data_IF_722470778314
#
_entry.id   IF_722470778314
#
_cell.length_a   1.000
_cell.length_b   1.000
_cell.length_c   1.000
_cell.angle_alpha   90.00
_cell.angle_beta   90.00
_cell.angle_gamma   90.00
#
_symmetry.space_group_name_H-M   'P 1'
#
loop_
_entity.id
_entity.type
_entity.pdbx_description
1 polymer ?
#
# COMPACT_ATOMS: atom_id res chain seq x y z
N UNK A 1 14.77 -14.72 48.62
CA UNK A 1 15.03 -13.70 47.39
C UNK A 1 13.33 -13.93 47.19
N UNK A 2 12.72 -12.45 46.73
CA UNK A 2 11.56 -12.18 46.44
C UNK A 2 11.10 -12.66 44.90
N UNK A 3 10.38 -13.50 44.26
CA UNK A 3 10.09 -14.21 42.99
C UNK A 3 9.83 -13.08 41.94
N UNK A 4 10.88 -12.34 41.30
CA UNK A 4 10.95 -11.88 40.00
C UNK A 4 9.29 -12.39 39.49
N UNK A 5 8.46 -10.96 39.73
CA UNK A 5 7.30 -11.22 38.83
C UNK A 5 7.60 -11.20 37.08
N UNK A 6 7.27 -12.16 36.49
CA UNK A 6 7.22 -11.99 34.69
C UNK A 6 6.51 -10.56 34.44
N UNK A 7 7.32 -9.44 33.64
CA UNK A 7 7.07 -8.27 33.42
C UNK A 7 5.95 -8.50 32.26
N UNK A 8 4.85 -8.59 32.56
CA UNK A 8 3.87 -8.79 31.49
C UNK A 8 4.20 -7.28 30.52
N UNK A 9 4.81 -7.25 29.49
CA UNK A 9 5.29 -6.44 28.32
C UNK A 9 3.60 -6.38 28.22
N UNK A 10 2.77 -5.39 27.80
CA UNK A 10 2.06 -4.31 27.15
C UNK A 10 2.73 -4.35 26.45
N UNK A 11 2.67 -5.32 25.01
CA UNK A 11 3.00 -5.19 23.80
C UNK A 11 1.69 -4.42 23.75
N UNK A 12 1.53 -3.01 22.72
CA UNK A 12 0.95 -2.25 21.94
C UNK A 12 -0.03 -2.90 21.16
N UNK A 13 -1.31 -3.41 20.81
CA UNK A 13 -1.84 -4.52 20.22
C UNK A 13 -2.18 -3.42 19.14
N UNK A 14 -1.41 -3.56 17.50
CA UNK A 14 -1.63 -2.91 16.51
C UNK A 14 -3.24 -3.00 16.31
N UNK A 15 -4.35 -1.84 15.67
CA UNK A 15 -5.69 -1.97 15.46
C UNK A 15 -5.46 -2.26 13.74
N UNK A 16 -6.29 -2.88 13.86
CA UNK A 16 -6.44 -3.68 12.51
C UNK A 16 -6.97 -2.56 11.42
N UNK A 17 -6.37 -2.78 10.28
CA UNK A 17 -6.87 -1.91 8.87
C UNK A 17 -8.10 -1.82 8.65
N UNK A 18 -8.68 -0.59 8.55
CA UNK A 18 -10.17 -0.64 8.11
C UNK A 18 -10.22 -0.06 6.59
N UNK A 19 -11.21 -0.45 5.77
CA UNK A 19 -11.11 0.15 4.68
C UNK A 19 -12.72 -0.29 4.53
N UNK A 20 -13.63 1.10 4.39
CA UNK A 20 -14.83 -0.01 3.91
C UNK A 20 -15.42 -0.49 5.26
N UNK A 21 -15.90 -1.27 4.47
CA UNK A 21 -16.84 -2.65 5.52
C UNK A 21 -15.86 -3.61 5.85
N UNK A 22 -14.43 -3.36 5.35
CA UNK A 22 -13.81 -5.04 5.89
C UNK A 22 -12.86 -4.23 6.64
N UNK A 23 -11.99 -5.37 7.53
CA UNK A 23 -10.96 -4.91 8.15
C UNK A 23 -10.15 -6.03 8.01
N UNK A 24 -8.65 -5.60 8.02
CA UNK A 24 -7.63 -6.77 7.78
C UNK A 24 -6.47 -6.06 8.67
N UNK A 25 -5.88 -7.89 8.83
CA UNK A 25 -4.58 -7.56 9.85
C UNK A 25 -3.28 -6.99 9.07
N UNK A 26 -3.45 -7.37 7.43
CA UNK A 26 -2.19 -6.92 7.21
C UNK A 26 -1.76 -5.63 6.29
N UNK A 27 -0.94 -4.95 6.49
CA UNK A 27 -0.79 -3.50 5.92
C UNK A 27 -0.07 -3.47 4.70
N UNK A 28 0.26 -4.97 4.16
CA UNK A 28 0.68 -4.81 2.39
C UNK A 28 -0.35 -5.35 1.76
N UNK A 29 -0.37 -4.51 0.61
CA UNK A 29 -0.96 -4.56 -0.97
C UNK A 29 0.03 -5.51 -1.71
N UNK A 30 -0.25 -6.54 -2.92
CA UNK A 30 0.75 -6.63 -3.77
C UNK A 30 -0.28 -6.76 -5.13
N UNK A 31 0.54 -6.08 -5.96
CA UNK A 31 0.48 -6.00 -6.81
C UNK A 31 0.69 -7.55 -7.84
N UNK A 32 0.12 -7.77 -8.87
CA UNK A 32 -0.17 -9.48 -9.93
C UNK A 32 0.97 -8.93 -10.77
N UNK A 33 1.03 -7.24 -11.24
CA UNK A 33 1.84 -7.19 -12.65
C UNK A 33 3.77 -7.77 -12.82
N UNK A 34 3.98 -8.23 -13.66
CA UNK A 34 5.14 -8.73 -13.87
C UNK A 34 5.63 -9.67 -13.50
N UNK A 35 5.03 -10.89 -12.41
CA UNK A 35 5.20 -11.96 -12.29
C UNK A 35 5.83 -12.82 -13.84
N UNK A 36 6.55 -13.46 -13.19
CA UNK A 36 7.60 -14.72 -14.58
C UNK A 36 6.06 -16.09 -14.22
N UNK A 37 5.80 -16.13 -13.49
CA UNK A 37 5.34 -17.23 -13.13
C UNK A 37 4.66 -17.15 -12.27
N UNK A 38 3.46 -17.85 -11.96
CA UNK A 38 2.12 -17.67 -11.27
C UNK A 38 2.05 -18.63 -10.01
N UNK A 39 2.89 -19.47 -10.47
CA UNK A 39 3.15 -20.38 -8.74
C UNK A 39 4.50 -19.03 -8.03
N UNK A 40 5.14 -18.62 -8.57
CA UNK A 40 5.78 -17.65 -7.55
C UNK A 40 4.95 -16.32 -6.73
N UNK A 41 3.84 -15.97 -7.76
CA UNK A 41 2.42 -15.07 -7.25
C UNK A 41 1.87 -15.86 -6.04
N UNK A 42 1.23 -16.82 -6.33
CA UNK A 42 0.54 -17.99 -5.11
C UNK A 42 1.61 -17.89 -4.17
N UNK A 43 2.68 -18.84 -3.87
CA UNK A 43 3.43 -18.30 -2.88
C UNK A 43 3.47 -17.21 -1.98
N UNK A 44 3.87 -16.17 -3.19
CA UNK A 44 4.45 -14.98 -2.56
C UNK A 44 3.34 -14.31 -1.52
N UNK A 45 1.52 -14.57 -2.09
CA UNK A 45 0.93 -14.59 -1.74
C UNK A 45 -0.04 -15.26 0.00
N UNK A 46 0.82 -16.39 -0.15
CA UNK A 46 0.43 -16.83 1.32
C UNK A 46 1.78 -16.87 2.14
N UNK A 47 3.30 -16.57 1.98
CA UNK A 47 4.11 -16.46 2.35
C UNK A 47 4.35 -14.88 3.16
N UNK A 48 3.68 -13.83 2.84
CA UNK A 48 3.76 -12.52 2.76
C UNK A 48 2.15 -12.44 3.52
N UNK A 49 1.38 -13.09 3.73
CA UNK A 49 -0.17 -13.00 4.61
C UNK A 49 -0.75 -11.82 4.04
N UNK A 50 -0.36 -11.20 2.25
CA UNK A 50 -1.19 -10.27 1.71
C UNK A 50 -2.78 -10.61 1.72
N UNK A 51 -3.63 -9.49 2.10
CA UNK A 51 -5.24 -9.97 2.01
C UNK A 51 -5.81 -9.09 1.34
N UNK A 52 -5.33 -8.00 0.26
CA UNK A 52 -5.55 -8.11 -1.09
C UNK A 52 -4.13 -7.77 -2.17
N UNK A 53 -5.19 -8.23 -2.94
CA UNK A 53 -4.04 -8.13 -4.39
C UNK A 53 -5.15 -7.68 -5.60
N UNK A 54 -4.07 -6.37 -6.07
CA UNK A 54 -4.43 -6.18 -7.45
C UNK A 54 -4.35 -6.76 -8.60
N UNK A 55 -5.60 -7.00 -9.03
CA UNK A 55 -5.35 -7.44 -10.72
C UNK A 55 -6.19 -6.43 -11.88
N UNK A 56 -5.17 -6.27 -13.18
CA UNK A 56 -5.73 -5.68 -13.79
C UNK A 56 -6.55 -6.34 -14.81
N UNK A 57 -7.93 -6.14 -14.90
CA UNK A 57 -9.16 -6.64 -16.13
C UNK A 57 -8.43 -7.44 -17.52
N UNK A 58 -7.49 -6.68 -17.67
CA UNK A 58 -6.90 -7.03 -19.09
C UNK A 58 -6.12 -8.67 -18.90
N UNK A 59 -5.44 -8.80 -17.74
CA UNK A 59 -4.90 -10.04 -16.92
C UNK A 59 -6.23 -11.02 -17.10
N UNK A 60 -7.05 -11.04 -16.98
CA UNK A 60 -8.07 -12.09 -16.57
C UNK A 60 -8.51 -12.64 -17.64
N UNK A 61 -8.30 -14.05 -18.14
CA UNK A 61 -9.26 -14.62 -19.22
C UNK A 61 -10.52 -14.93 -18.74
N UNK A 62 -11.10 -14.33 -19.59
CA UNK A 62 -12.71 -14.59 -19.12
C UNK A 62 -13.23 -15.70 -20.21
N UNK A 63 -12.60 -16.00 -21.34
CA UNK A 63 -12.51 -16.94 -22.53
C UNK A 63 -12.11 -18.22 -22.22
N UNK A 64 -11.60 -18.74 -21.10
CA UNK A 64 -10.61 -19.72 -20.57
C UNK A 64 -9.82 -20.30 -21.41
N UNK A 65 -9.12 -19.01 -22.53
CA UNK A 65 -7.99 -19.86 -23.56
C UNK A 65 -6.75 -19.80 -23.01
N UNK A 66 -6.55 -19.07 -22.12
CA UNK A 66 -5.03 -19.36 -21.26
C UNK A 66 -5.57 -19.48 -19.68
N UNK A 67 -4.38 -20.13 -19.36
CA UNK A 67 -4.62 -19.98 -17.41
C UNK A 67 -4.86 -18.75 -16.72
N UNK A 68 -5.78 -18.51 -16.01
CA UNK A 68 -6.48 -17.38 -15.82
C UNK A 68 -5.58 -16.83 -14.54
N UNK A 69 -5.07 -15.77 -14.18
CA UNK A 69 -4.55 -15.40 -12.72
C UNK A 69 -4.87 -15.65 -11.75
N UNK A 70 -6.56 -16.00 -11.69
CA UNK A 70 -7.48 -15.57 -10.75
C UNK A 70 -7.12 -17.29 -10.01
N UNK A 71 -6.91 -18.48 -10.47
CA UNK A 71 -6.65 -19.41 -9.95
C UNK A 71 -5.71 -19.68 -9.45
N UNK A 72 -4.74 -18.51 -9.28
CA UNK A 72 -3.15 -18.88 -8.20
C UNK A 72 -3.56 -17.39 -6.97
N UNK A 73 -4.87 -17.02 -7.15
CA UNK A 73 -5.20 -16.14 -6.22
C UNK A 73 -6.31 -16.70 -4.76
N UNK A 74 -5.92 -17.03 -3.37
CA UNK A 74 -7.20 -17.88 -3.03
C UNK A 74 -8.35 -16.97 -2.67
N UNK A 75 -9.29 -17.66 -2.02
CA UNK A 75 -10.65 -16.87 -2.66
C UNK A 75 -10.87 -16.53 -1.46
N UNK A 76 -10.31 -16.23 -0.37
CA UNK A 76 -10.63 -15.59 1.12
C UNK A 76 -9.36 -14.00 0.44
N UNK A 77 -8.91 -13.91 -0.29
CA UNK A 77 -8.00 -12.65 -0.67
C UNK A 77 -9.37 -11.56 -1.01
N UNK A 78 -9.40 -10.23 -1.35
CA UNK A 78 -9.65 -9.42 -1.55
C UNK A 78 -9.30 -9.18 -2.72
N UNK A 79 -9.74 -9.11 -3.69
CA UNK A 79 -9.64 -8.62 -5.44
C UNK A 79 -9.75 -7.02 -4.78
N UNK A 80 -8.83 -6.26 -5.64
CA UNK A 80 -8.95 -4.85 -5.84
C UNK A 80 -8.64 -5.10 -7.36
N UNK A 81 -9.65 -4.67 -8.28
CA UNK A 81 -9.61 -4.62 -9.48
C UNK A 81 -9.04 -3.31 -10.22
N UNK A 82 -8.10 -3.05 -10.94
CA UNK A 82 -7.69 -1.93 -11.55
C UNK A 82 -7.68 -1.59 -12.90
N UNK A 83 -7.97 0.01 -12.96
CA UNK A 83 -8.43 0.55 -14.00
C UNK A 83 -7.22 0.99 -14.93
N UNK A 84 -6.41 -0.10 -14.50
CA UNK A 84 -4.88 0.11 -15.75
C UNK A 84 -5.34 0.27 -17.36
N UNK A 85 -4.56 1.36 -17.56
CA UNK A 85 -4.75 1.52 -19.01
C UNK A 85 -6.28 2.62 -19.15
N UNK A 86 -6.63 2.75 -18.60
CA UNK A 86 -8.00 4.10 -18.89
C UNK A 86 -7.00 5.41 -18.83
N UNK A 87 -7.39 6.28 -19.63
CA UNK A 87 -6.67 7.70 -20.01
C UNK A 87 -7.63 8.46 -19.89
N UNK A 88 -8.89 8.45 -19.26
CA UNK A 88 -10.00 9.46 -19.03
C UNK A 88 -10.66 8.76 -17.92
N UNK A 89 -11.43 9.45 -16.99
CA UNK A 89 -12.86 8.88 -16.05
C UNK A 89 -13.87 8.00 -16.71
N UNK A 90 -14.31 8.49 -17.97
CA UNK A 90 -15.03 7.45 -18.62
C UNK A 90 -14.70 6.19 -18.63
N UNK A 91 -13.08 5.92 -19.55
CA UNK A 91 -12.72 4.55 -19.54
C UNK A 91 -12.37 3.92 -18.21
N UNK A 92 -12.38 4.97 -17.30
CA UNK A 92 -12.10 4.05 -16.01
C UNK A 92 -13.51 3.00 -15.32
N UNK A 93 -14.39 3.75 -15.19
CA UNK A 93 -15.63 3.83 -14.58
C UNK A 93 -16.20 2.44 -15.81
N UNK A 94 -15.79 2.15 -17.36
CA UNK A 94 -16.34 1.39 -18.14
C UNK A 94 -15.90 0.33 -17.30
N UNK A 95 -14.50 0.03 -17.65
CA UNK A 95 -13.18 -0.66 -16.81
C UNK A 95 -13.65 -1.49 -16.18
N UNK A 96 -14.27 -0.51 -14.71
CA UNK A 96 -14.55 -1.15 -13.54
C UNK A 96 -15.78 -1.93 -13.29
N UNK A 97 -16.87 -1.04 -14.03
CA UNK A 97 -18.23 -1.82 -14.36
C UNK A 97 -17.94 -3.41 -15.11
N UNK A 98 -17.54 -3.46 -16.32
CA UNK A 98 -16.73 -4.62 -16.60
C UNK A 98 -15.86 -5.72 -15.60
N UNK A 99 -15.23 -4.62 -15.13
CA UNK A 99 -14.65 -5.84 -14.01
C UNK A 99 -15.74 -6.32 -12.68
N UNK A 100 -16.54 -6.14 -12.36
CA UNK A 100 -18.30 -5.92 -11.77
C UNK A 100 -18.90 -7.41 -12.44
N UNK A 101 -19.12 -7.19 -13.50
CA UNK A 101 -19.48 -7.93 -14.25
C UNK A 101 -19.59 -9.38 -14.27
N UNK A 102 -18.03 -9.11 -14.77
CA UNK A 102 -17.18 -10.75 -14.37
C UNK A 102 -16.78 -11.00 -13.04
N UNK A 103 -17.79 -10.85 -12.14
CA UNK A 103 -17.77 -11.64 -10.94
C UNK A 103 -16.42 -10.95 -9.64
N UNK A 104 -15.89 -10.22 -11.02
CA UNK A 104 -14.44 -9.62 -9.57
C UNK A 104 -14.63 -8.55 -8.33
N UNK A 105 -15.95 -8.69 -8.33
CA UNK A 105 -16.27 -7.65 -7.20
C UNK A 105 -16.35 -6.06 -7.13
N UNK A 106 -16.87 -5.60 -6.52
CA UNK A 106 -16.88 -4.20 -6.25
C UNK A 106 -15.70 -3.14 -5.53
N UNK A 107 -14.45 -3.96 -5.36
CA UNK A 107 -13.50 -3.31 -4.80
C UNK A 107 -12.86 -2.74 -6.46
N UNK A 108 -12.28 -1.57 -6.06
CA UNK A 108 -11.37 -0.70 -7.68
C UNK A 108 -10.62 -0.04 -7.17
N UNK A 109 -9.27 0.14 -7.50
CA UNK A 109 -8.13 0.84 -8.00
C UNK A 109 -8.67 1.81 -9.06
N UNK A 110 -8.63 2.94 -9.13
CA UNK A 110 -8.43 4.18 -10.20
C UNK A 110 -7.03 4.43 -10.21
N UNK A 111 -6.68 4.13 -11.82
CA UNK A 111 -5.46 4.30 -12.24
C UNK A 111 -5.88 5.19 -13.59
N UNK A 112 -5.59 6.50 -13.70
CA UNK A 112 -6.37 7.24 -15.08
C UNK A 112 -4.68 7.58 -15.09
N UNK A 113 -4.41 7.29 -16.31
CA UNK A 113 -2.88 7.52 -16.62
C UNK A 113 -3.08 8.14 -18.23
N UNK A 114 -2.62 9.81 -18.36
CA UNK A 114 -2.80 9.98 -20.05
C UNK A 114 -1.29 10.31 -20.47
N UNK A 115 -0.60 10.20 -19.39
CA UNK A 115 1.30 10.31 -20.14
C UNK A 115 2.06 8.91 -19.55
N UNK A 116 2.22 8.17 -20.80
CA UNK A 116 2.88 6.68 -21.21
C UNK A 116 4.72 6.92 -21.14
N UNK A 117 4.95 8.33 -20.65
CA UNK A 117 6.62 8.36 -20.24
C UNK A 117 7.24 8.25 -18.73
N UNK A 118 6.09 9.00 -18.06
CA UNK A 118 6.04 8.94 -16.89
C UNK A 118 5.22 7.98 -15.93
N UNK A 119 4.10 7.93 -16.48
CA UNK A 119 2.53 7.04 -15.62
C UNK A 119 2.28 7.50 -14.87
N UNK A 120 2.32 9.18 -14.89
CA UNK A 120 1.99 10.03 -13.52
C UNK A 120 -0.05 9.96 -13.91
N UNK A 121 -0.46 10.21 -12.56
CA UNK A 121 -1.70 10.11 -12.44
C UNK A 121 -2.55 11.43 -13.13
N UNK A 122 -3.53 11.30 -13.43
CA UNK A 122 -4.60 12.20 -13.67
C UNK A 122 -5.38 12.65 -12.61
N UNK A 123 -5.14 13.46 -11.78
CA UNK A 123 -5.67 13.41 -10.38
C UNK A 123 -7.63 14.32 -10.60
N UNK A 124 -7.21 14.80 -11.68
CA UNK A 124 -9.01 15.67 -11.57
C UNK A 124 -10.18 14.54 -12.50
N UNK A 125 -9.10 13.75 -13.38
CA UNK A 125 -10.29 12.54 -14.08
C UNK A 125 -10.19 11.42 -12.74
N UNK A 126 -9.18 11.28 -11.95
CA UNK A 126 -9.11 10.00 -11.05
C UNK A 126 -10.45 11.03 -9.91
N UNK A 127 -10.68 12.05 -9.47
CA UNK A 127 -11.73 12.13 -8.65
C UNK A 127 -13.34 11.93 -9.58
N UNK A 128 -12.99 12.52 -11.00
CA UNK A 128 -14.82 12.16 -11.36
C UNK A 128 -14.82 10.91 -11.74
N UNK A 129 -13.75 9.61 -11.62
CA UNK A 129 -14.36 8.56 -11.62
C UNK A 129 -14.40 8.02 -10.52
N UNK A 130 -14.33 8.59 -9.52
CA UNK A 130 -14.18 8.30 -8.18
C UNK A 130 -15.23 8.50 -7.53
N UNK A 131 -16.44 9.64 -7.92
CA UNK A 131 -17.37 10.03 -7.92
C UNK A 131 -18.74 9.25 -7.97
N UNK A 132 -18.52 8.56 -9.26
CA UNK A 132 -19.19 8.29 -10.38
C UNK A 132 -19.35 6.52 -9.66
N UNK A 133 -18.05 5.75 -9.36
CA UNK A 133 -18.35 4.93 -9.12
C UNK A 133 -18.46 4.43 -7.28
N UNK A 134 -18.05 5.77 -6.61
CA UNK A 134 -19.16 5.52 -5.15
C UNK A 134 -19.78 5.58 -5.20
N UNK A 135 -20.97 6.05 -5.67
CA UNK A 135 -22.55 6.48 -6.03
C UNK A 135 -23.00 5.58 -6.62
N UNK A 136 -22.15 4.24 -6.89
CA UNK A 136 -22.40 3.14 -7.78
C UNK A 136 -21.93 1.82 -6.90
N UNK A 137 -21.91 2.31 -5.46
CA UNK A 137 -21.55 1.43 -4.49
C UNK A 137 -20.16 0.37 -4.46
N UNK A 138 -19.47 1.18 -5.62
CA UNK A 138 -17.76 0.41 -5.12
C UNK A 138 -16.84 0.75 -3.84
N UNK A 139 -16.41 0.33 -3.89
CA UNK A 139 -15.18 0.77 -2.94
C UNK A 139 -14.00 0.72 -3.93
N UNK A 140 -13.90 2.59 -3.46
CA UNK A 140 -12.86 3.30 -4.35
C UNK A 140 -11.19 3.36 -3.74
N UNK A 141 -9.90 3.24 -4.47
CA UNK A 141 -9.04 3.46 -3.85
C UNK A 141 -8.17 3.98 -5.06
N UNK A 142 -8.85 5.35 -5.08
CA UNK A 142 -7.82 5.98 -6.14
C UNK A 142 -6.04 6.04 -6.17
N UNK A 143 -5.74 6.35 -7.38
CA UNK A 143 -4.40 6.58 -7.28
C UNK A 143 -3.83 7.73 -7.67
N UNK A 144 -3.31 8.84 -7.24
CA UNK A 144 -2.90 10.05 -7.28
C UNK A 144 -1.26 10.41 -7.07
N UNK A 145 -0.88 11.71 -7.93
CA UNK A 145 0.12 12.17 -6.92
C UNK A 145 -0.42 13.26 -6.21
N UNK A 146 0.54 12.83 -4.84
CA UNK A 146 0.40 13.28 -3.89
C UNK A 146 -0.44 15.07 -4.10
N UNK A 147 -1.39 15.37 -3.46
CA UNK A 147 -1.67 16.60 -3.55
C UNK A 147 -3.23 16.93 -2.82
N UNK A 148 -3.17 17.72 -1.67
CA UNK A 148 -3.97 17.73 -0.62
C UNK A 148 -5.17 18.08 -0.52
N UNK A 149 -5.59 19.11 -2.09
CA UNK A 149 -6.81 19.58 -2.41
C UNK A 149 -7.28 18.30 -3.01
N UNK A 150 -6.86 17.52 -4.03
CA UNK A 150 -7.39 16.67 -4.81
C UNK A 150 -7.76 14.93 -3.44
N UNK A 151 -6.80 15.09 -2.45
CA UNK A 151 -6.94 14.15 -1.27
C UNK A 151 -8.61 14.54 -1.15
N UNK A 152 -8.53 15.57 -0.86
CA UNK A 152 -10.01 16.30 0.08
C UNK A 152 -10.84 16.11 -0.77
N UNK A 153 -11.06 16.54 -2.46
CA UNK A 153 -12.15 16.66 -3.20
C UNK A 153 -11.99 14.75 -3.28
N UNK A 154 -11.11 13.90 -3.08
CA UNK A 154 -11.58 12.21 -3.15
C UNK A 154 -12.27 12.12 -2.52
N UNK A 155 -11.91 12.26 -0.70
CA UNK A 155 -13.04 12.25 0.63
C UNK A 155 -14.36 12.59 -0.26
N UNK A 156 -14.63 13.73 -0.27
CA UNK A 156 -15.95 14.15 -0.83
C UNK A 156 -17.01 13.87 -1.73
N UNK A 157 -15.81 12.84 -2.77
CA UNK A 157 -16.55 11.96 -3.64
C UNK A 157 -16.45 10.86 -3.30
N UNK A 158 -15.86 10.25 -2.40
CA UNK A 158 -16.84 9.51 -1.46
C UNK A 158 -15.22 8.00 -1.74
N UNK A 159 -14.23 8.26 -2.12
CA UNK A 159 -12.99 6.93 -1.79
C UNK A 159 -12.94 6.55 -0.73
N UNK A 160 -12.67 5.33 -0.54
CA UNK A 160 -12.10 4.53 0.82
C UNK A 160 -11.09 4.50 1.23
N UNK A 161 -9.37 5.36 0.81
CA UNK A 161 -8.75 5.79 1.11
C UNK A 161 -8.37 6.61 -0.08
N UNK A 162 -6.68 6.75 0.15
CA UNK A 162 -6.02 7.88 -0.81
C UNK A 162 -4.99 7.00 -0.78
N UNK A 163 -4.19 6.80 -2.31
CA UNK A 163 -4.01 5.63 -2.87
C UNK A 163 -1.95 7.09 -3.34
N UNK A 164 -1.05 7.45 -2.64
CA UNK A 164 -0.29 8.67 -2.79
C UNK A 164 1.13 7.59 -3.51
N UNK A 165 1.32 8.47 -4.97
CA UNK A 165 2.82 7.55 -5.62
C UNK A 165 4.07 7.93 -4.64
N UNK A 166 4.85 7.00 -4.01
CA UNK A 166 6.07 7.19 -3.53
C UNK A 166 7.27 7.87 -4.43
N UNK A 167 7.19 7.20 -5.76
CA UNK A 167 8.00 7.65 -6.69
C UNK A 167 6.98 7.24 -7.96
N UNK A 168 7.58 7.34 -8.86
CA UNK A 168 7.37 7.18 -10.80
C UNK A 168 6.85 5.60 -10.52
N UNK A 169 5.81 4.97 -11.20
CA UNK A 169 5.21 3.32 -11.26
C UNK A 169 6.68 2.57 -12.09
N UNK A 170 7.18 1.40 -11.01
CA UNK A 170 8.14 0.76 -11.85
C UNK A 170 9.64 1.27 -11.33
N UNK A 171 9.97 2.24 -11.25
CA UNK A 171 11.30 3.46 -10.61
C UNK A 171 11.57 2.32 -9.86
N UNK A 172 11.01 1.70 -8.95
CA UNK A 172 11.87 1.67 -7.39
C UNK A 172 13.00 2.64 -6.63
N UNK A 173 12.85 3.67 -7.01
CA UNK A 173 13.59 5.28 -6.22
C UNK A 173 13.12 6.02 -4.99
N UNK A 174 12.10 5.01 -4.18
CA UNK A 174 11.45 4.94 -3.17
C UNK A 174 10.71 6.37 -2.78
N UNK A 175 10.47 6.93 -1.65
CA UNK A 175 9.84 7.86 -1.33
C UNK A 175 10.21 9.17 -1.69
N UNK A 176 10.32 9.08 -2.94
CA UNK A 176 10.81 11.03 -3.42
C UNK A 176 9.40 12.47 -2.86
N UNK A 177 7.95 11.45 -2.73
CA UNK A 177 7.48 12.83 -1.98
C UNK A 177 6.99 12.44 -1.11
N UNK A 178 7.34 12.33 0.11
CA UNK A 178 7.82 11.77 1.20
C UNK A 178 7.27 13.25 2.12
N UNK A 179 7.43 13.81 1.44
CA UNK A 179 6.96 15.68 2.42
C UNK A 179 5.41 15.47 2.24
N UNK A 180 4.87 15.40 0.89
CA UNK A 180 3.72 15.67 0.38
C UNK A 180 2.74 14.26 0.87
N UNK A 181 3.47 13.44 1.18
CA UNK A 181 2.96 11.79 1.93
C UNK A 181 2.70 12.41 3.66
N UNK A 182 3.28 12.70 4.36
CA UNK A 182 3.41 13.44 5.74
C UNK A 182 2.55 14.43 5.96
N UNK A 183 1.89 14.93 4.82
CA UNK A 183 0.75 16.35 4.77
C UNK A 183 -0.06 15.32 4.66
N UNK A 184 -0.24 14.54 3.64
CA UNK A 184 -1.42 13.73 3.68
C UNK A 184 -2.06 12.99 4.45
N UNK A 185 -0.78 12.16 5.43
CA UNK A 185 -1.27 11.37 6.85
C UNK A 185 -1.77 12.34 7.78
N UNK A 186 -1.50 13.83 8.08
CA UNK A 186 -2.08 14.70 8.92
C UNK A 186 -3.30 15.45 8.99
N UNK A 187 -3.36 15.11 7.58
CA UNK A 187 -5.03 16.48 7.23
C UNK A 187 -5.89 15.20 6.21
N UNK A 188 -5.73 13.98 6.14
CA UNK A 188 -6.92 13.34 5.64
C UNK A 188 -7.25 11.85 6.66
N UNK A 189 -8.87 12.23 7.07
CA UNK A 189 -9.29 11.37 7.82
C UNK A 189 -9.66 9.67 7.38
N UNK A 190 -9.20 9.19 6.06
CA UNK A 190 -9.50 8.08 5.76
C UNK A 190 -7.97 7.20 5.49
N UNK A 191 -7.67 5.91 5.26
CA UNK A 191 -6.41 5.24 5.03
C UNK A 191 -5.71 5.62 4.01
N UNK A 192 -4.15 6.17 4.35
CA UNK A 192 -3.79 6.79 3.67
C UNK A 192 -2.81 5.28 2.99
N UNK A 193 -2.58 4.77 1.78
CA UNK A 193 -2.00 4.02 1.14
C UNK A 193 -0.89 3.61 0.42
N UNK A 194 0.21 4.12 0.91
CA UNK A 194 1.47 4.15 -0.20
C UNK A 194 1.83 3.74 -1.39
N UNK A 195 1.18 4.10 -2.64
CA UNK A 195 1.65 2.90 -3.66
C UNK A 195 2.77 3.57 -4.63
N UNK A 196 3.08 2.55 -5.80
CA UNK A 196 4.49 2.94 -6.47
C UNK A 196 5.54 3.65 -6.01
N UNK A 197 6.61 2.97 -6.86
CA UNK A 197 8.23 3.34 -6.58
C UNK A 197 8.70 2.89 -5.13
N UNK A 198 8.12 2.15 -4.57
CA UNK A 198 8.66 1.49 -3.21
C UNK A 198 9.57 0.25 -4.16
N UNK A 199 11.06 0.10 -3.82
CA UNK A 199 12.12 -0.80 -4.05
C UNK A 199 12.74 -1.56 -4.03
N UNK A 200 12.59 -1.24 -2.12
CA UNK A 200 13.25 -2.19 -0.96
C UNK A 200 12.27 -2.00 -0.22
N UNK A 201 12.61 -3.16 0.94
CA UNK A 201 11.71 -2.93 1.78
C UNK A 201 11.70 -2.44 3.34
N UNK A 202 13.02 -1.57 3.16
CA UNK A 202 13.15 -0.40 4.12
C UNK A 202 12.62 0.52 3.69
N UNK A 203 12.25 0.93 2.45
CA UNK A 203 11.44 1.79 2.04
C UNK A 203 10.16 1.88 2.81
N UNK A 204 9.68 0.50 2.56
CA UNK A 204 7.92 0.47 2.57
C UNK A 204 7.84 0.11 4.22
N UNK A 205 9.04 0.13 5.16
CA UNK A 205 9.43 0.78 6.69
C UNK A 205 9.07 2.06 6.95
N UNK A 206 10.15 2.62 5.85
CA UNK A 206 9.53 4.13 6.19
C UNK A 206 8.74 4.41 5.97
N UNK A 207 7.48 4.20 4.82
CA UNK A 207 6.65 4.82 4.63
C UNK A 207 5.75 4.42 5.64
N UNK A 208 5.56 3.23 6.44
CA UNK A 208 5.31 3.25 7.57
C UNK A 208 5.39 3.63 8.80
N UNK A 209 7.15 4.04 8.88
CA UNK A 209 7.14 4.65 10.08
C UNK A 209 6.54 5.84 9.80
N UNK A 210 6.33 6.99 8.63
CA UNK A 210 5.86 7.81 8.60
C UNK A 210 4.32 8.27 9.12
N UNK A 211 3.94 7.26 9.17
CA UNK A 211 2.32 6.94 9.93
C UNK A 211 1.01 6.60 8.57
N UNK A 212 1.88 6.12 7.34
CA UNK A 212 1.18 5.15 6.66
C UNK A 212 0.37 3.98 6.96
N UNK A 213 -1.05 3.98 6.54
CA UNK A 213 -2.16 2.83 7.18
C UNK A 213 -1.49 1.52 6.20
N UNK A 214 -0.67 1.78 4.91
CA UNK A 214 -0.29 0.42 4.03
C UNK A 214 0.44 0.97 3.37
N UNK A 215 1.23 -0.19 2.43
CA UNK A 215 1.75 -0.11 1.75
C UNK A 215 1.30 -1.13 -0.07
N UNK A 216 1.34 -0.73 -0.87
CA UNK A 216 1.11 -1.47 -1.97
C UNK A 216 2.61 -1.98 -3.13
N UNK A 217 2.86 -2.71 -3.49
CA UNK A 217 4.15 -2.84 -3.84
C UNK A 217 4.13 -4.08 -4.97
N UNK A 218 4.84 -4.02 -5.86
CA UNK A 218 4.54 -5.26 -7.32
C UNK A 218 6.62 -5.40 -7.89
N UNK A 219 6.04 -4.24 -8.82
CA UNK A 219 7.60 -4.33 -9.65
C UNK A 219 9.08 -5.04 -9.05
N UNK A 220 8.86 -4.28 -7.39
CA UNK A 220 9.91 -4.80 -6.44
C UNK A 220 10.11 -6.19 -6.21
N UNK A 221 8.77 -6.40 -5.92
CA UNK A 221 8.63 -8.46 -5.63
C UNK A 221 8.63 -9.09 -6.94
N UNK A 222 7.90 -8.84 -8.17
CA UNK A 222 7.72 -9.74 -9.16
C UNK A 222 8.80 -9.35 -9.94
N UNK A 223 9.93 -8.98 -9.80
CA UNK A 223 11.06 -8.73 -10.47
C UNK A 223 12.41 -9.05 -9.70
N UNK A 224 12.59 -9.20 -8.12
CA UNK A 224 13.29 -10.17 -7.76
C UNK A 224 13.73 -11.33 -7.83
N UNK A 225 15.32 -12.05 -7.96
CA UNK A 225 15.72 -12.56 -7.98
C UNK A 225 15.03 -13.78 -7.51
N UNK A 226 14.18 -13.62 -6.57
CA UNK A 226 13.43 -14.76 -5.68
C UNK A 226 12.35 -13.59 -5.10
N UNK A 227 11.00 -13.95 -6.08
CA UNK A 227 9.33 -13.21 -5.59
C UNK A 227 9.17 -13.51 -4.41
N UNK A 228 9.15 -14.47 -3.71
CA UNK A 228 8.80 -15.14 -2.73
C UNK A 228 8.93 -14.97 -1.55
N UNK A 229 10.65 -14.83 -1.57
CA UNK A 229 11.40 -13.98 0.08
C UNK A 229 11.53 -12.49 -0.41
N UNK A 230 11.41 -12.14 -1.57
CA UNK A 230 10.97 -10.67 -1.54
C UNK A 230 9.65 -10.12 -0.95
N UNK A 231 8.65 -10.89 -0.99
CA UNK A 231 7.44 -10.91 -0.56
C UNK A 231 7.33 -10.70 1.04
N UNK A 232 8.27 -11.89 1.14
CA UNK A 232 8.10 -12.13 2.61
C UNK A 232 8.95 -10.85 3.67
N UNK A 233 10.04 -11.04 2.71
CA UNK A 233 10.87 -9.28 3.13
C UNK A 233 10.14 -8.01 3.64
N UNK A 234 9.10 -7.25 2.58
CA UNK A 234 8.46 -7.01 2.63
C UNK A 234 7.29 -6.74 3.53
N UNK A 235 6.46 -7.80 3.98
CA UNK A 235 5.51 -8.10 4.67
C UNK A 235 6.19 -7.79 6.36
N UNK A 236 7.68 -8.62 6.55
CA UNK A 236 8.20 -8.16 7.49
C UNK A 236 8.63 -6.36 8.15
N UNK A 237 9.36 -5.84 6.57
CA UNK A 237 9.48 -4.38 6.75
C UNK A 237 8.42 -3.55 7.29
N UNK A 238 7.22 -4.32 6.44
CA UNK A 238 6.17 -3.13 6.52
C UNK A 238 5.74 -3.48 8.30
N UNK A 239 5.60 -4.63 8.58
CA UNK A 239 5.20 -4.74 10.64
C UNK A 239 6.19 -4.00 11.79
N UNK A 240 7.54 -4.05 10.83
CA UNK A 240 8.64 -3.35 11.43
C UNK A 240 8.42 -2.04 12.02
N UNK A 241 8.26 -1.31 10.47
CA UNK A 241 7.72 0.36 10.57
C UNK A 241 6.57 0.42 11.18
N UNK A 242 5.64 -0.18 11.27
CA UNK A 242 4.42 -0.17 11.92
C UNK A 242 4.73 -0.15 13.29
N UNK A 243 5.31 -1.06 13.88
CA UNK A 243 5.91 -1.38 15.24
C UNK A 243 6.55 0.19 15.61
N UNK A 244 7.73 0.87 14.75
CA UNK A 244 8.19 1.54 15.13
C UNK A 244 7.45 2.96 15.01
N UNK A 245 6.22 3.06 14.11
CA UNK A 245 5.40 4.56 14.38
C UNK A 245 4.73 4.40 15.56
N UNK A 246 4.81 3.19 16.34
CA UNK A 246 3.43 3.03 17.06
C UNK A 246 4.03 2.51 18.42
N UNK A 247 5.43 2.61 18.43
CA UNK A 247 6.39 3.48 19.40
C UNK A 247 6.40 4.54 19.52
N UNK A 248 6.38 5.51 18.63
CA UNK A 248 6.98 6.95 18.49
C UNK A 248 7.97 7.05 18.78
N UNK A 249 8.88 6.74 17.68
CA UNK A 249 10.20 7.59 17.36
C UNK A 249 11.02 8.21 17.53
N UNK A 250 11.98 8.13 18.23
CA UNK A 250 12.53 9.69 19.27
C UNK A 250 12.94 10.58 17.85
N UNK A 251 12.66 11.83 18.36
CA UNK A 251 13.19 13.04 17.16
C UNK A 251 14.41 12.46 16.85
N UNK A 252 15.17 12.86 15.20
CA UNK A 252 16.53 13.59 15.06
C UNK A 252 17.02 14.54 15.99
N UNK A 253 18.11 14.35 16.19
CA UNK A 253 18.56 15.97 17.12
C UNK A 253 20.14 15.85 15.86
N UNK A 254 20.35 16.80 15.72
CA UNK A 254 21.59 17.62 15.21
C UNK A 254 22.89 17.49 16.10
N UNK A 255 22.93 17.31 17.47
CA UNK A 255 23.97 17.05 18.11
C UNK A 255 23.61 15.94 18.38
N UNK A 256 24.95 15.45 19.24
CA UNK A 256 25.31 14.02 19.74
C UNK A 256 24.50 14.09 21.22
N UNK A 257 24.10 12.63 21.49
CA UNK A 257 23.58 12.97 22.87
C UNK A 257 23.97 11.80 23.62
N UNK A 258 24.63 11.73 24.77
CA UNK A 258 25.31 10.84 25.62
C UNK A 258 24.68 10.10 25.99
N UNK A 259 24.56 8.54 25.53
CA UNK A 259 24.01 7.49 26.16
C UNK A 259 24.48 7.30 27.81
N UNK A 260 25.60 7.96 27.99
CA UNK A 260 26.52 7.56 29.71
C UNK A 260 27.11 8.77 30.03
N UNK A 261 26.90 9.31 30.93
CA UNK A 261 27.70 10.35 31.42
C UNK A 261 29.58 10.34 31.55
N UNK A 262 29.73 11.13 30.37
CA UNK A 262 30.76 11.39 29.80
C UNK A 262 32.26 11.86 31.14
N UNK A 263 31.95 12.22 31.85
CA UNK A 263 32.48 12.26 33.05
C UNK A 263 32.03 12.28 34.77
N UNK A 264 33.14 12.11 35.83
CA UNK A 264 32.74 12.57 37.09
C UNK A 264 32.98 10.42 37.70
N UNK A 265 32.74 9.69 37.07
CA UNK A 265 32.87 8.25 37.49
C UNK A 265 34.22 7.73 38.21
N UNK A 266 35.26 8.39 36.94
CA UNK A 266 36.67 8.13 37.22
C UNK A 266 37.60 9.07 38.40
N UNK A 267 36.23 10.39 38.69
CA UNK A 267 37.44 10.87 39.84
C UNK A 267 36.91 11.24 41.35
N UNK A 268 36.13 10.22 41.46
CA UNK A 268 35.53 10.35 43.10
C UNK A 268 36.57 9.84 43.97
N UNK A 269 37.66 10.50 44.57
CA UNK A 269 37.90 10.03 45.16
C UNK A 269 37.93 10.33 47.05
#
# INVERSE_FOLDING_TARGET
MPAIEPIQSKVMTDTPLKIANKTFTSRFLLGTGKFQNKSDLATSIELSGVEIVTVALRRIDLERHQENILEYIPPDITLLTNTSGARNAAEAVRIARLARETGCGNWVKIEVINDSKYLLPDNEETVKATEILAKEGFVVLPYISPDLYTARALVKAGAATVMPLGSLIGSNQGLKTKELIKVLIAEIDIPIIVDAGIGAPSQAAEAMELGADAVLVNTAVATAGNPTQMANAFALAIQAGRLAYLSKLPSSKNLADASSPLTGFLYES
#
